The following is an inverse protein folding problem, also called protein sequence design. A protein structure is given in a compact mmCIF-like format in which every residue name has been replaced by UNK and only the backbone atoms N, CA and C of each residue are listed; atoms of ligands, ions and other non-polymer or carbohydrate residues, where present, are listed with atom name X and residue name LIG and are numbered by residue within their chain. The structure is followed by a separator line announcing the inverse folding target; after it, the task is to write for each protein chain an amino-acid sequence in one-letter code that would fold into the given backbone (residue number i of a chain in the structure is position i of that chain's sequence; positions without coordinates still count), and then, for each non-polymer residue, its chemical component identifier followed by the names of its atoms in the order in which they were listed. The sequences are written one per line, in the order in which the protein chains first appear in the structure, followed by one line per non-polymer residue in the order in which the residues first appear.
data_IF_680531108969
#
_entry.id   IF_680531108969
#
_cell.length_a   1.000
_cell.length_b   1.000
_cell.length_c   1.000
_cell.angle_alpha   90.00
_cell.angle_beta   90.00
_cell.angle_gamma   90.00
#
_symmetry.space_group_name_H-M   'P 1'
#
loop_
_entity.id
_entity.type
_entity.pdbx_description
1 polymer ?
#
# COMPACT_ATOMS: atom_id res chain seq x y z
N UNK A 1 13.83 9.45 8.68
CA UNK A 1 13.96 10.16 7.68
C UNK A 1 14.11 10.05 6.30
N UNK A 2 13.72 8.62 6.00
CA UNK A 2 13.55 7.81 5.19
C UNK A 2 14.40 6.60 4.55
N UNK A 3 14.89 5.88 3.59
CA UNK A 3 15.68 4.95 3.24
C UNK A 3 17.55 6.04 3.11
N UNK A 4 17.84 4.88 3.00
CA UNK A 4 19.35 5.44 3.35
C UNK A 4 20.12 6.23 1.79
N UNK A 5 19.37 5.62 0.82
CA UNK A 5 19.88 6.50 -0.46
C UNK A 5 19.19 7.69 -0.58
N UNK A 6 18.40 8.24 0.00
CA UNK A 6 17.27 9.34 0.32
C UNK A 6 18.67 10.72 0.64
N UNK A 7 19.80 10.13 1.51
CA UNK A 7 20.82 11.04 2.02
C UNK A 7 20.15 11.96 3.42
N UNK A 8 19.53 11.17 3.65
CA UNK A 8 19.11 11.88 5.00
C UNK A 8 19.20 11.62 6.01
N UNK A 9 20.18 10.53 6.61
CA UNK A 9 20.96 9.69 7.56
C UNK A 9 19.51 8.70 7.87
N UNK A 10 19.02 8.28 6.92
CA UNK A 10 18.38 6.86 7.03
C UNK A 10 18.34 5.90 7.34
N UNK A 11 18.02 4.67 7.89
CA UNK A 11 18.62 3.13 8.11
C UNK A 11 18.19 2.85 6.36
N UNK A 12 18.82 2.15 6.47
CA UNK A 12 18.91 0.65 5.34
C UNK A 12 17.50 0.00 5.37
N UNK A 13 16.67 0.29 4.28
CA UNK A 13 15.44 -0.11 3.85
C UNK A 13 15.01 -1.12 2.63
N UNK A 14 13.31 -1.43 2.44
CA UNK A 14 13.10 -2.09 1.27
C UNK A 14 13.57 -1.34 -0.15
N UNK A 15 13.39 -0.19 -0.46
CA UNK A 15 13.63 0.64 -1.08
C UNK A 15 15.37 0.95 -1.65
N UNK A 16 16.28 0.71 -0.57
CA UNK A 16 17.88 0.54 -0.94
C UNK A 16 18.10 -0.64 -1.02
N UNK A 17 17.69 -1.63 -0.87
CA UNK A 17 18.01 -3.31 -1.76
C UNK A 17 17.06 -3.31 -3.01
N UNK A 18 16.23 -2.72 -3.47
CA UNK A 18 15.73 -2.53 -4.58
C UNK A 18 16.84 -1.03 -6.02
N UNK A 19 17.35 -0.83 -5.21
CA UNK A 19 18.17 0.54 -5.64
C UNK A 19 19.62 -0.32 -5.86
N UNK A 20 20.06 -1.21 -4.85
CA UNK A 20 21.69 -2.09 -4.86
C UNK A 20 21.08 -3.06 -6.37
N UNK A 21 19.82 -3.37 -6.21
CA UNK A 21 19.33 -4.80 -7.29
C UNK A 21 19.78 -3.88 -8.77
N UNK A 22 19.17 -2.70 -8.53
CA UNK A 22 18.95 -2.20 -9.88
C UNK A 22 17.31 -1.90 -10.60
N UNK A 23 16.47 -2.56 -9.65
CA UNK A 23 15.35 -2.57 -9.76
C UNK A 23 14.96 -1.01 -9.61
N UNK A 24 15.55 0.11 -9.05
CA UNK A 24 15.34 1.37 -8.72
C UNK A 24 16.29 2.15 -10.10
N UNK A 25 16.22 2.90 -10.94
CA UNK A 25 17.16 3.10 -11.82
C UNK A 25 17.22 5.03 -11.30
N UNK A 26 18.23 5.55 -10.79
CA UNK A 26 18.54 6.49 -10.82
C UNK A 26 18.44 7.78 -11.36
N UNK A 27 18.49 7.67 -12.45
CA UNK A 27 18.14 8.32 -13.35
C UNK A 27 17.24 8.65 -14.17
N UNK A 28 16.04 8.15 -13.59
CA UNK A 28 14.40 8.33 -13.92
C UNK A 28 14.01 8.91 -12.40
N UNK A 29 14.43 9.18 -11.78
CA UNK A 29 13.85 10.03 -10.12
C UNK A 29 14.61 11.38 -10.44
N UNK A 30 13.07 11.55 -9.83
CA UNK A 30 13.20 13.11 -9.64
C UNK A 30 14.80 13.42 -8.90
N UNK A 31 15.54 15.12 -9.59
CA UNK A 31 16.27 15.09 -7.92
C UNK A 31 16.02 15.97 -7.09
N UNK A 32 15.35 15.60 -5.99
CA UNK A 32 14.69 15.80 -4.72
C UNK A 32 15.01 15.37 -3.27
N UNK A 33 16.26 14.49 -3.52
CA UNK A 33 17.28 14.20 -2.42
C UNK A 33 18.28 14.52 -1.71
N UNK A 34 18.38 14.30 -0.38
CA UNK A 34 19.90 15.31 0.45
C UNK A 34 19.44 15.99 0.77
N UNK A 35 20.44 16.49 1.56
CA UNK A 35 19.75 17.88 2.48
C UNK A 35 19.19 18.99 2.05
N UNK A 36 19.71 19.59 0.75
CA UNK A 36 19.00 20.57 -0.26
C UNK A 36 17.91 20.50 -1.11
N UNK A 37 17.75 18.71 -1.22
CA UNK A 37 16.39 18.26 -1.73
C UNK A 37 16.57 18.49 -3.36
N UNK A 38 17.91 18.19 -3.69
CA UNK A 38 18.54 18.34 -5.32
C UNK A 38 19.26 17.73 -5.71
N UNK A 39 19.71 16.42 -4.63
CA UNK A 39 20.62 15.39 -5.13
C UNK A 39 19.87 13.95 -5.91
N UNK A 40 20.30 13.39 -6.51
CA UNK A 40 19.75 11.97 -7.11
C UNK A 40 19.65 10.74 -5.94
N UNK A 41 18.94 9.58 -5.95
CA UNK A 41 19.35 8.51 -5.14
C UNK A 41 20.44 8.02 -5.17
N UNK A 42 21.28 7.95 -3.94
CA UNK A 42 22.28 7.34 -3.44
C UNK A 42 22.66 6.08 -3.24
N UNK A 43 23.31 5.34 -4.48
CA UNK A 43 23.71 3.39 -4.50
C UNK A 43 24.27 3.60 -3.38
N UNK A 44 25.82 4.80 -3.28
CA UNK A 44 26.66 4.62 -2.18
C UNK A 44 26.48 4.71 -1.13
N UNK A 45 25.13 5.37 -0.50
CA UNK A 45 24.63 5.35 0.79
C UNK A 45 23.90 4.06 1.18
N UNK A 46 22.92 3.85 0.05
CA UNK A 46 22.76 2.20 0.65
C UNK A 46 24.04 1.22 0.79
N UNK A 47 24.90 1.33 0.26
CA UNK A 47 25.96 0.19 0.12
C UNK A 47 26.30 0.38 1.27
N UNK A 48 27.06 1.58 1.69
CA UNK A 48 27.32 2.07 2.82
C UNK A 48 26.51 1.24 4.17
N UNK A 49 25.47 1.31 4.25
CA UNK A 49 24.60 0.79 5.18
C UNK A 49 24.70 -0.70 4.71
N UNK A 50 24.12 -1.21 4.11
CA UNK A 50 24.51 -2.79 3.51
C UNK A 50 25.77 -3.38 4.23
N UNK A 51 26.83 -2.95 4.07
CA UNK A 51 28.18 -3.41 3.69
C UNK A 51 28.28 -3.14 6.17
N UNK A 52 27.94 -2.25 5.74
CA UNK A 52 27.99 -1.74 7.78
C UNK A 52 26.82 -3.25 8.60
N UNK A 53 25.98 -3.71 8.06
CA UNK A 53 24.83 -4.75 8.48
C UNK A 53 25.63 -5.88 7.95
N UNK A 54 25.93 -6.14 7.25
CA UNK A 54 26.75 -7.12 6.28
C UNK A 54 27.71 -7.66 7.55
N UNK A 55 28.73 -6.92 8.08
CA UNK A 55 29.91 -6.75 8.85
C UNK A 55 29.28 -6.91 10.41
N UNK A 56 28.08 -6.48 10.59
CA UNK A 56 27.62 -7.17 11.50
C UNK A 56 27.33 -8.46 11.84
N UNK A 57 26.51 -9.01 10.92
CA UNK A 57 25.83 -10.63 10.40
C UNK A 57 27.20 -11.51 10.53
N UNK A 58 28.39 -11.18 9.78
CA UNK A 58 29.77 -11.68 9.78
C UNK A 58 30.18 -12.06 10.78
N UNK A 59 29.98 -11.19 11.52
CA UNK A 59 30.69 -11.14 12.80
C UNK A 59 29.82 -12.17 14.19
N UNK A 60 28.24 -12.01 13.62
CA UNK A 60 27.90 -13.18 14.88
C UNK A 60 27.60 -14.38 13.86
N UNK A 61 27.90 -14.49 12.85
CA UNK A 61 27.54 -15.95 12.16
C UNK A 61 28.48 -16.63 11.34
N UNK A 62 29.88 -15.93 11.15
CA UNK A 62 30.93 -16.27 10.39
C UNK A 62 30.49 -17.01 9.12
N UNK A 63 29.45 -16.47 8.46
CA UNK A 63 29.55 -16.20 7.32
C UNK A 63 29.17 -14.86 6.43
N UNK A 64 30.14 -14.41 5.29
CA UNK A 64 30.70 -13.56 4.29
C UNK A 64 29.43 -14.11 3.52
N UNK A 65 28.41 -12.43 3.16
CA UNK A 65 27.11 -12.56 2.44
C UNK A 65 27.80 -11.18 1.32
N UNK A 66 27.12 -11.18 -0.18
CA UNK A 66 27.18 -10.18 -0.92
C UNK A 66 26.34 -9.42 -0.63
N UNK A 67 26.27 -7.97 -1.09
CA UNK A 67 25.48 -7.07 -0.88
C UNK A 67 24.65 -7.19 -1.85
N UNK A 68 24.53 -8.05 -3.01
CA UNK A 68 23.36 -8.46 -3.79
C UNK A 68 22.88 -9.73 -3.20
N UNK A 69 23.23 -10.55 -2.54
CA UNK A 69 22.59 -11.53 -2.33
C UNK A 69 21.99 -11.64 -0.73
N UNK A 70 22.35 -10.36 -0.30
CA UNK A 70 21.65 -9.76 1.27
C UNK A 70 20.24 -8.85 0.75
N UNK A 71 20.72 -7.98 -0.05
CA UNK A 71 19.35 -7.62 -0.49
C UNK A 71 18.38 -8.22 -1.10
N UNK A 72 18.90 -9.56 -2.05
CA UNK A 72 17.75 -10.36 -2.80
C UNK A 72 17.01 -11.04 -1.56
N UNK A 73 18.02 -11.75 -0.34
CA UNK A 73 17.05 -12.02 0.79
C UNK A 73 16.58 -11.36 1.74
N UNK A 74 16.58 -9.70 1.90
CA UNK A 74 15.67 -8.96 2.35
C UNK A 74 14.07 -8.69 1.46
N UNK A 75 14.36 -8.97 0.35
CA UNK A 75 13.69 -8.75 -0.56
C UNK A 75 12.24 -9.46 -0.72
N UNK A 76 13.18 -10.96 -0.23
CA UNK A 76 12.18 -11.89 -0.20
C UNK A 76 11.32 -12.33 0.78
N UNK A 77 12.10 -11.73 2.46
CA UNK A 77 10.80 -11.56 3.32
C UNK A 77 10.17 -10.71 3.54
N UNK A 78 10.51 -9.44 2.72
CA UNK A 78 9.75 -8.61 2.22
C UNK A 78 8.39 -8.71 1.73
N UNK A 79 8.37 -9.36 0.73
CA UNK A 79 7.48 -9.85 -0.24
C UNK A 79 6.58 -11.25 0.61
N UNK A 80 7.38 -12.08 1.43
CA UNK A 80 6.36 -13.23 2.18
C UNK A 80 5.75 -12.24 2.95
N UNK A 81 6.46 -10.94 3.72
CA UNK A 81 5.41 -10.53 4.74
C UNK A 81 4.04 -9.95 3.99
N UNK A 82 4.05 -9.04 2.97
CA UNK A 82 3.18 -8.50 1.88
C UNK A 82 1.89 -9.70 1.42
N UNK A 83 2.64 -10.62 0.55
CA UNK A 83 1.81 -12.44 0.71
C UNK A 83 1.36 -12.23 1.62
N UNK A 84 1.62 -12.53 2.67
CA UNK A 84 1.04 -12.95 4.22
C UNK A 84 -0.17 -12.08 4.84
N UNK A 85 0.14 -10.27 4.43
CA UNK A 85 -0.99 -9.75 4.38
C UNK A 85 -2.25 -9.72 4.07
N UNK A 86 -1.89 -9.90 2.45
CA UNK A 86 -3.35 -10.02 1.54
C UNK A 86 -3.78 -11.26 1.79
N UNK A 87 -3.26 -12.09 1.96
CA UNK A 87 -3.66 -13.93 2.40
C UNK A 87 -4.81 -13.56 3.82
N UNK A 88 -4.07 -12.94 4.60
CA UNK A 88 -5.01 -12.62 5.84
C UNK A 88 -5.89 -11.95 5.53
N UNK A 89 -6.34 -10.89 4.73
CA UNK A 89 -7.25 -9.95 4.63
C UNK A 89 -8.72 -11.30 3.82
N UNK A 90 -7.98 -11.75 2.93
CA UNK A 90 -8.64 -12.11 1.88
C UNK A 90 -9.57 -13.36 2.46
N UNK A 91 -8.79 -14.46 3.17
CA UNK A 91 -8.99 -15.96 4.00
C UNK A 91 -9.81 -15.26 4.98
N UNK A 92 -10.08 -14.14 5.51
CA UNK A 92 -11.06 -13.70 6.69
C UNK A 92 -12.26 -13.50 5.97
N UNK A 93 -12.08 -13.11 4.56
CA UNK A 93 -13.35 -13.02 3.66
C UNK A 93 -14.15 -14.18 3.30
N UNK A 94 -13.18 -15.30 3.45
CA UNK A 94 -13.13 -16.25 2.55
C UNK A 94 -13.02 -16.37 1.12
N UNK A 95 -12.72 -15.54 0.19
CA UNK A 95 -12.21 -15.42 -1.00
C UNK A 95 -11.22 -16.37 -1.09
N UNK A 96 -10.99 -16.80 -2.60
CA UNK A 96 -9.66 -17.45 -3.36
C UNK A 96 -8.96 -16.85 -3.82
N UNK A 97 -7.95 -16.49 -3.53
CA UNK A 97 -7.03 -14.85 -4.39
C UNK A 97 -6.23 -15.51 -5.30
N UNK A 98 -6.42 -17.24 -5.75
CA UNK A 98 -5.77 -17.49 -6.59
C UNK A 98 -6.37 -17.79 -8.16
N UNK A 99 -7.91 -17.02 -7.70
CA UNK A 99 -8.77 -16.49 -8.99
C UNK A 99 -9.01 -15.39 -9.27
N UNK A 100 -7.84 -14.58 -8.71
CA UNK A 100 -8.55 -12.85 -8.58
C UNK A 100 -7.44 -12.30 -9.59
N UNK A 101 -7.08 -11.03 -10.32
CA UNK A 101 -6.39 -10.70 -10.53
C UNK A 101 -5.75 -9.10 -9.51
N UNK A 102 -4.32 -9.68 -9.20
CA UNK A 102 -3.43 -8.35 -8.25
C UNK A 102 -3.22 -6.73 -8.82
N UNK A 103 -4.33 -5.59 -8.18
CA UNK A 103 -4.62 -4.70 -8.57
C UNK A 103 -3.01 -3.75 -7.88
N UNK A 104 -2.07 -3.61 -8.89
CA UNK A 104 -0.97 -3.11 -8.43
C UNK A 104 -0.92 -1.66 -8.08
N UNK A 105 -0.87 -0.48 -7.17
CA UNK A 105 -0.93 0.76 -7.32
C UNK A 105 -0.13 1.16 -6.53
N UNK A 106 0.44 2.89 -6.00
CA UNK A 106 1.51 3.44 -4.95
C UNK A 106 2.84 3.05 -6.11
N UNK A 107 3.45 4.03 -5.18
CA UNK A 107 4.76 4.20 -6.19
C UNK A 107 5.81 3.45 -6.05
N UNK A 108 5.70 2.20 -4.96
CA UNK A 108 6.11 0.84 -4.94
C UNK A 108 5.30 -0.13 -5.09
N UNK A 109 4.64 -0.03 -5.45
CA UNK A 109 3.77 -1.15 -6.28
C UNK A 109 4.73 -1.98 -6.84
N UNK A 110 4.68 -1.72 -8.15
CA UNK A 110 5.02 -1.97 -9.51
C UNK A 110 7.00 -2.60 -8.85
N UNK A 111 7.28 -2.49 -8.03
CA UNK A 111 8.57 -3.34 -7.68
C UNK A 111 8.64 -4.45 -7.01
N UNK A 112 7.42 -5.11 -6.70
CA UNK A 112 7.08 -6.17 -6.19
C UNK A 112 5.82 -6.93 -6.53
N UNK A 113 5.14 -6.29 -7.40
CA UNK A 113 3.82 -6.73 -7.67
C UNK A 113 4.16 -8.36 -8.49
N UNK A 114 4.93 -8.44 -9.19
CA UNK A 114 4.64 -9.84 -9.85
C UNK A 114 5.53 -11.05 -8.64
N UNK A 115 6.40 -10.65 -7.37
CA UNK A 115 6.55 -11.41 -6.64
C UNK A 115 5.80 -12.23 -5.81
N UNK A 116 5.10 -10.62 -5.53
CA UNK A 116 3.85 -10.78 -4.51
C UNK A 116 2.52 -12.21 -5.08
N UNK A 117 2.77 -11.57 -6.39
CA UNK A 117 1.06 -12.46 -6.77
C UNK A 117 1.86 -13.98 -7.15
N UNK A 118 3.43 -14.03 -7.33
CA UNK A 118 3.77 -15.82 -7.40
C UNK A 118 3.70 -16.33 -6.24
N UNK A 119 3.90 -15.60 -5.24
CA UNK A 119 3.81 -16.17 -3.93
C UNK A 119 2.34 -16.07 -3.24
N UNK A 120 1.28 -16.04 -4.19
CA UNK A 120 -0.19 -15.80 -3.68
C UNK A 120 -0.68 -16.69 -4.98
N UNK A 121 -0.19 -17.06 -5.64
CA UNK A 121 -0.16 -17.86 -6.72
C UNK A 121 -1.21 -17.30 -7.82
N UNK A 122 -1.32 -16.25 -7.60
CA UNK A 122 -2.26 -14.77 -8.44
C UNK A 122 -1.59 -14.95 -9.81
N UNK A 123 -2.24 -14.89 -11.18
CA UNK A 123 -1.66 -15.32 -12.71
C UNK A 123 -1.76 -13.80 -12.97
N UNK A 124 -2.60 -13.01 -12.96
CA UNK A 124 -3.00 -11.84 -13.32
C UNK A 124 -2.38 -10.41 -12.33
N UNK A 125 -1.68 -9.73 -13.14
CA UNK A 125 -1.19 -8.45 -12.20
C UNK A 125 -1.63 -7.50 -13.44
N UNK A 126 -2.40 -6.48 -12.66
CA UNK A 126 -3.45 -5.47 -13.48
C UNK A 126 -2.52 -4.03 -12.63
N UNK A 127 -1.47 -3.03 -13.85
CA UNK A 127 -1.35 -2.06 -13.30
C UNK A 127 -1.68 -0.72 -14.12
N UNK A 128 -2.23 -0.06 -13.67
CA UNK A 128 -2.87 0.70 -14.55
C UNK A 128 -1.98 1.88 -14.35
N UNK A 129 -2.07 2.87 -15.48
CA UNK A 129 -1.35 4.02 -16.00
C UNK A 129 -0.61 4.97 -14.89
N UNK A 130 -2.06 5.09 -13.95
CA UNK A 130 -1.93 6.36 -12.89
C UNK A 130 -1.26 4.86 -11.60
N UNK A 131 -1.23 4.19 -11.85
CA UNK A 131 -0.85 3.75 -10.47
C UNK A 131 -0.29 4.22 -9.43
N UNK A 132 1.07 5.28 -9.57
CA UNK A 132 1.63 5.52 -8.92
C UNK A 132 0.32 7.06 -7.80
N UNK A 133 -0.68 7.22 -8.68
CA UNK A 133 -1.16 8.23 -7.76
C UNK A 133 -2.88 8.06 -7.89
N UNK A 134 -2.62 6.49 -8.13
CA UNK A 134 -4.13 5.59 -7.91
C UNK A 134 -4.92 6.41 -7.13
N UNK A 135 -4.64 6.39 -5.38
CA UNK A 135 -5.47 7.27 -4.61
C UNK A 135 -6.36 8.53 -5.01
N UNK A 136 -5.26 9.62 -5.70
CA UNK A 136 -5.52 10.48 -5.94
C UNK A 136 -6.68 10.71 -6.76
N UNK A 137 -6.37 9.62 -8.13
CA UNK A 137 -6.97 9.26 -9.11
C UNK A 137 -8.86 9.50 -8.79
N UNK A 138 -8.50 8.00 -7.79
CA UNK A 138 -9.73 7.41 -7.19
C UNK A 138 -10.63 8.50 -6.40
N UNK A 139 -9.99 9.77 -5.77
CA UNK A 139 -10.52 10.78 -4.62
C UNK A 139 -11.57 11.66 -5.61
N UNK A 140 -10.37 12.11 -7.06
CA UNK A 140 -11.16 12.73 -7.84
C UNK A 140 -12.32 12.02 -8.81
N UNK A 141 -12.40 10.56 -8.59
CA UNK A 141 -13.78 10.18 -9.62
C UNK A 141 -14.90 9.92 -8.08
N UNK A 142 -14.87 9.49 -6.92
CA UNK A 142 -15.43 9.33 -6.04
C UNK A 142 -17.35 10.29 -6.12
N UNK A 143 -18.26 9.70 -6.44
CA UNK A 143 -19.10 10.10 -5.91
C UNK A 143 -19.37 11.04 -4.91
N UNK A 144 -19.93 12.00 -4.86
CA UNK A 144 -20.83 12.68 -3.38
C UNK A 144 -21.56 11.61 -2.30
N UNK A 145 -21.11 11.19 -1.60
CA UNK A 145 -21.85 10.05 -0.97
C UNK A 145 -22.00 10.75 0.49
N UNK A 146 -23.52 10.63 1.65
CA UNK A 146 -23.65 10.81 3.12
C UNK A 146 -23.87 9.75 3.20
N UNK A 147 -23.30 9.16 4.75
CA UNK A 147 -23.46 7.81 5.56
C UNK A 147 -24.12 8.50 6.55
N UNK A 148 -25.10 7.68 7.11
CA UNK A 148 -26.34 7.57 7.93
C UNK A 148 -26.69 6.83 8.72
N UNK A 149 -26.10 6.34 10.09
CA UNK A 149 -26.10 4.98 10.61
C UNK A 149 -26.73 5.14 11.91
N UNK A 150 -28.17 4.27 12.63
CA UNK A 150 -28.65 4.48 13.73
C UNK A 150 -28.86 2.75 14.03
N UNK A 151 -28.49 2.81 15.22
CA UNK A 151 -28.43 1.54 16.00
C UNK A 151 -29.99 1.57 16.87
N UNK A 152 -31.04 0.23 16.35
CA UNK A 152 -31.61 0.39 17.36
C UNK A 152 -32.05 -1.27 17.57
N UNK A 153 -32.33 -1.06 19.20
CA UNK A 153 -32.47 -2.54 19.75
C UNK A 153 -34.05 -2.71 19.60
N UNK A 154 -34.90 -3.07 19.02
CA UNK A 154 -35.97 -3.74 18.78
C UNK A 154 -36.47 -5.11 18.54
N UNK A 155 -37.70 -5.65 18.76
CA UNK A 155 -37.93 -7.01 18.32
C UNK A 155 -38.42 -6.82 17.02
N UNK A 156 -38.28 -7.70 15.92
CA UNK A 156 -38.33 -7.83 14.67
C UNK A 156 -40.31 -8.73 14.09
N UNK A 157 -40.64 -7.69 14.86
CA UNK A 157 -42.42 -7.55 14.66
C UNK A 157 -43.21 -6.17 13.74
N UNK A 158 -44.09 -6.15 13.60
CA UNK A 158 -45.19 -5.20 12.88
C UNK A 158 -44.40 -3.70 13.35
N UNK A 159 -44.34 -3.33 14.85
CA UNK A 159 -44.37 -2.46 15.58
C UNK A 159 -42.57 -2.23 15.08
N UNK A 160 -41.82 -2.63 15.41
CA UNK A 160 -40.36 -3.26 15.28
C UNK A 160 -40.01 -2.75 13.52
N UNK A 161 -40.73 -3.41 12.72
CA UNK A 161 -40.68 -3.11 11.41
C UNK A 161 -40.99 -1.75 11.29
N UNK A 162 -41.99 -0.73 11.53
CA UNK A 162 -42.53 0.16 11.86
C UNK A 162 -41.55 1.30 12.38
N UNK A 163 -40.96 1.12 13.20
CA UNK A 163 -39.97 1.96 13.68
C UNK A 163 -38.76 2.29 12.96
N UNK A 164 -38.50 1.11 12.69
CA UNK A 164 -36.84 0.71 11.40
C UNK A 164 -37.59 1.62 10.35
N UNK A 165 -38.94 1.86 9.48
CA UNK A 165 -39.17 2.44 8.52
C UNK A 165 -38.83 3.62 8.76
N UNK A 166 -39.38 4.48 9.90
CA UNK A 166 -39.71 5.70 10.45
C UNK A 166 -37.98 6.54 10.75
N UNK A 167 -37.29 5.29 11.34
CA UNK A 167 -35.85 5.69 10.95
C UNK A 167 -35.43 5.95 10.03
N UNK A 168 -35.22 5.28 9.32
CA UNK A 168 -34.38 5.22 7.51
C UNK A 168 -35.25 5.95 7.41
N UNK A 169 -36.32 6.61 6.81
CA UNK A 169 -36.83 7.73 6.60
C UNK A 169 -36.88 8.68 6.91
N UNK A 170 -36.28 8.99 8.05
CA UNK A 170 -35.24 10.08 8.92
C UNK A 170 -33.84 10.39 8.80
N UNK A 171 -33.37 9.09 8.41
CA UNK A 171 -31.68 9.09 8.28
C UNK A 171 -31.22 9.72 7.07
N UNK A 172 -32.71 9.31 5.55
CA UNK A 172 -32.72 9.34 4.62
C UNK A 172 -32.79 10.83 3.97
N UNK A 173 -33.81 11.76 5.03
CA UNK A 173 -33.61 12.86 4.99
C UNK A 173 -33.01 13.63 5.51
N UNK A 174 -32.05 13.22 6.76
CA UNK A 174 -30.70 14.21 7.08
C UNK A 174 -29.68 13.87 6.31
N UNK A 175 -30.02 12.92 5.37
CA UNK A 175 -28.37 12.43 4.31
C UNK A 175 -28.67 13.44 2.84
N UNK A 176 -30.20 13.42 2.52
CA UNK A 176 -30.77 14.43 1.41
C UNK A 176 -29.80 16.11 1.73
N UNK A 177 -30.28 16.21 3.08
CA UNK A 177 -30.63 17.41 3.42
C UNK A 177 -28.52 18.03 3.17
N UNK A 178 -27.97 17.31 3.71
CA UNK A 178 -26.58 17.66 3.72
C UNK A 178 -26.03 17.66 2.22
N UNK A 179 -26.29 16.55 1.94
CA UNK A 179 -25.84 16.57 0.11
C UNK A 179 -26.37 17.86 -0.41
N UNK A 180 -27.52 18.03 -0.29
CA UNK A 180 -28.21 19.36 -0.60
C UNK A 180 -27.46 20.67 -0.47
N UNK A 181 -26.88 21.26 0.96
CA UNK A 181 -26.19 21.85 1.63
C UNK A 181 -24.81 21.42 1.06
N UNK A 182 -23.98 20.82 0.25
CA UNK A 182 -22.56 20.51 -0.31
C UNK A 182 -23.16 21.22 -1.65
N UNK A 183 -24.42 21.38 -2.23
CA UNK A 183 -24.75 21.81 -3.63
C UNK A 183 -24.61 20.92 -4.39
N UNK A 184 -25.06 19.45 -4.10
CA UNK A 184 -25.56 18.46 -4.65
C UNK A 184 -26.86 18.57 -5.24
N UNK A 185 -27.82 18.07 -6.25
CA UNK A 185 -28.86 18.38 -7.43
C UNK A 185 -29.70 16.92 -6.68
N UNK A 186 -30.70 16.59 -5.91
CA UNK A 186 -31.68 15.45 -5.47
C UNK A 186 -32.89 15.50 -6.09
N UNK A 187 -32.92 16.05 -7.05
CA UNK A 187 -34.51 15.55 -7.74
C UNK A 187 -34.75 14.46 -8.53
#
# INVERSE_FOLDING_TARGET
PGPACYRRDGPLTVTDCNLLLGKLQPQHFPRVFGPSGDLPLSADASRERMEALLADVERVTGRRLGVEEAAEGLLEIAVANMANAIKAVSLRRGHDVTRAALVCFGGAGGQHACRVADALGITQVQCHPLASVLSAYGMGLADRRVLREATLALPLDEEGIGRIDAEVARLADAAKGELAGQGVDIA
#
